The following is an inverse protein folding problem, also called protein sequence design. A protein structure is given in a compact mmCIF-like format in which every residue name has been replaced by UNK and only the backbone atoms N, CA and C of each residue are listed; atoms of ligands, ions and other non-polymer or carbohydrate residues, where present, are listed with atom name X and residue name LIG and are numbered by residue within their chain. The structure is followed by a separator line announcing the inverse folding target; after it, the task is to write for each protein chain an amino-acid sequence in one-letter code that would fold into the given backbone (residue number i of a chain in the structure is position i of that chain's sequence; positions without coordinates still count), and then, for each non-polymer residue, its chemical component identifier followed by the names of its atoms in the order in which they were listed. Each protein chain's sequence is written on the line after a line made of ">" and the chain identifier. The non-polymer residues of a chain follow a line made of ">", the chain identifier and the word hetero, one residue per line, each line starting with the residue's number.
data_IF_425462480475
#
_entry.id   IF_425462480475
#
_cell.length_a   1.000
_cell.length_b   1.000
_cell.length_c   1.000
_cell.angle_alpha   90.00
_cell.angle_beta   90.00
_cell.angle_gamma   90.00
#
_symmetry.space_group_name_H-M   'P 1'
#
loop_
_entity.id
_entity.type
_entity.pdbx_description
1 polymer ?
#
# COMPACT_ATOMS: atom_id res chain seq x y z
N UNK A 1 -30.27 52.04 58.32
CA UNK A 1 -29.24 51.12 58.48
C UNK A 1 -28.95 50.29 57.10
N UNK A 2 -27.46 50.73 56.80
CA UNK A 2 -26.92 50.53 55.88
C UNK A 2 -26.03 48.73 55.34
N UNK A 3 -26.66 48.49 54.23
CA UNK A 3 -25.96 47.33 53.36
C UNK A 3 -25.40 47.34 51.91
N UNK A 4 -24.60 48.19 51.63
CA UNK A 4 -23.37 47.87 51.39
C UNK A 4 -23.72 46.82 49.85
N UNK A 5 -23.33 47.34 48.98
CA UNK A 5 -23.18 46.54 47.35
C UNK A 5 -21.91 46.56 46.98
N UNK A 6 -21.72 45.59 47.28
CA UNK A 6 -20.14 45.16 46.33
C UNK A 6 -19.80 44.85 44.86
N UNK A 7 -19.36 46.21 44.27
CA UNK A 7 -19.30 46.28 42.69
C UNK A 7 -18.31 45.26 42.59
N UNK A 8 -18.37 43.93 41.79
CA UNK A 8 -17.47 43.31 41.58
C UNK A 8 -17.16 43.58 40.04
N UNK A 9 -15.93 44.11 39.35
CA UNK A 9 -15.31 44.46 38.62
C UNK A 9 -14.53 42.82 38.12
N UNK A 10 -15.26 42.22 37.48
CA UNK A 10 -14.66 41.17 36.73
C UNK A 10 -13.92 41.35 34.77
N UNK A 11 -12.34 42.01 35.38
CA UNK A 11 -11.91 42.01 34.32
C UNK A 11 -11.53 40.91 33.46
N UNK A 12 -11.91 40.43 32.03
CA UNK A 12 -12.28 39.50 31.21
C UNK A 12 -10.64 39.86 30.64
N UNK A 13 -9.19 38.65 31.27
CA UNK A 13 -8.17 38.77 30.16
C UNK A 13 -8.55 37.48 28.99
N UNK A 14 -8.35 38.56 27.99
CA UNK A 14 -8.38 37.86 26.34
C UNK A 14 -7.27 37.56 26.44
N UNK A 15 -6.95 35.79 26.56
CA UNK A 15 -6.12 35.04 26.17
C UNK A 15 -5.79 34.81 24.78
N UNK A 16 -5.10 35.69 23.89
CA UNK A 16 -5.01 35.33 22.72
C UNK A 16 -4.30 34.26 22.81
N UNK A 17 -5.14 33.12 22.69
CA UNK A 17 -4.46 31.51 22.05
C UNK A 17 -3.80 31.82 20.68
N UNK A 18 -2.61 32.38 20.74
CA UNK A 18 -1.60 31.69 19.13
C UNK A 18 -1.61 30.13 19.25
N UNK A 19 -2.84 29.82 18.10
CA UNK A 19 -2.84 28.83 17.32
C UNK A 19 -2.16 28.29 16.36
N UNK A 20 -0.96 27.29 17.32
CA UNK A 20 -0.24 27.15 15.62
C UNK A 20 -0.86 26.85 14.20
N UNK A 21 -0.66 27.10 13.20
CA UNK A 21 -1.21 26.42 12.05
C UNK A 21 -0.94 25.66 11.59
N UNK A 22 -1.74 24.81 11.02
CA UNK A 22 -1.19 22.83 10.94
C UNK A 22 0.39 23.36 9.77
N UNK A 23 0.80 22.53 10.01
CA UNK A 23 1.90 22.67 8.98
C UNK A 23 1.19 21.63 7.86
N UNK A 24 1.35 22.24 6.60
CA UNK A 24 0.46 21.28 5.75
C UNK A 24 1.85 20.48 5.06
N UNK A 25 1.58 19.08 4.67
CA UNK A 25 2.30 17.84 5.14
C UNK A 25 2.18 18.21 3.55
N UNK A 26 3.18 17.62 2.68
CA UNK A 26 3.58 17.63 1.30
C UNK A 26 2.67 15.80 1.06
N UNK A 27 2.00 15.88 -0.28
CA UNK A 27 1.41 14.66 -0.50
C UNK A 27 2.74 14.02 -1.17
N UNK A 28 3.36 12.75 -0.97
CA UNK A 28 3.85 11.89 -1.87
C UNK A 28 3.36 10.75 -3.06
N UNK A 29 2.34 10.94 -2.77
CA UNK A 29 1.27 10.39 -4.20
C UNK A 29 1.67 11.42 -5.18
N UNK A 30 1.58 10.46 -6.33
CA UNK A 30 1.65 10.75 -7.91
C UNK A 30 0.41 11.43 -8.62
N UNK A 31 0.09 12.27 -8.67
CA UNK A 31 -1.16 13.28 -9.71
C UNK A 31 -0.75 11.82 -11.04
N UNK A 32 -2.18 11.70 -10.67
CA UNK A 32 -2.58 10.57 -11.97
C UNK A 32 -3.78 9.24 -11.32
N UNK A 33 -4.49 8.36 -12.36
CA UNK A 33 -5.33 7.42 -12.34
C UNK A 33 -4.87 6.19 -11.18
N UNK A 34 -5.76 5.76 -10.34
CA UNK A 34 -5.00 4.49 -10.11
C UNK A 34 -4.66 3.04 -10.51
N UNK A 35 -3.55 2.19 -10.29
CA UNK A 35 -3.48 1.42 -10.84
C UNK A 35 -4.01 0.07 -10.07
N UNK A 36 -4.76 -0.43 -10.93
CA UNK A 36 -5.59 -1.81 -10.81
C UNK A 36 -5.13 -2.81 -11.07
N UNK A 37 -4.85 -3.63 -10.32
CA UNK A 37 -3.84 -5.10 -9.79
C UNK A 37 -5.05 -6.22 -10.36
N UNK A 38 -4.81 -6.72 -11.74
CA UNK A 38 -6.22 -7.54 -12.36
C UNK A 38 -5.28 -8.88 -11.82
N UNK A 39 -6.89 -9.85 -11.28
CA UNK A 39 -6.61 -11.10 -11.55
C UNK A 39 -5.44 -11.48 -10.84
N UNK A 40 -4.91 -11.12 -9.83
CA UNK A 40 -3.92 -11.63 -8.85
C UNK A 40 -4.54 -13.29 -8.68
N UNK A 41 -3.01 -13.41 -8.47
CA UNK A 41 -3.42 -14.96 -8.12
C UNK A 41 -1.76 -15.62 -7.90
N UNK A 42 -1.68 -16.23 -7.09
CA UNK A 42 -0.27 -17.57 -6.81
C UNK A 42 -0.30 -18.97 -6.89
N UNK A 43 0.48 -19.36 -7.63
CA UNK A 43 0.95 -20.74 -7.74
C UNK A 43 1.29 -21.20 -7.31
N UNK A 44 1.89 -21.55 -6.15
CA UNK A 44 3.15 -22.96 -5.55
C UNK A 44 3.14 -24.42 -5.76
N UNK A 45 4.47 -24.73 -6.02
CA UNK A 45 4.90 -26.21 -6.63
C UNK A 45 4.51 -26.84 -5.13
N UNK A 46 4.26 -28.18 -5.22
CA UNK A 46 3.78 -28.80 -3.96
C UNK A 46 5.16 -28.88 -2.88
N UNK A 47 6.46 -28.74 -3.67
CA UNK A 47 7.23 -28.53 -2.25
C UNK A 47 7.58 -27.33 -1.95
N UNK A 48 6.95 -26.81 -2.32
CA UNK A 48 6.76 -25.00 -2.00
C UNK A 48 8.56 -24.05 -2.01
N UNK A 49 9.02 -24.64 -2.95
CA UNK A 49 10.26 -24.09 -3.61
C UNK A 49 10.19 -22.91 -4.61
N UNK A 50 8.91 -23.00 -5.60
CA UNK A 50 8.69 -22.38 -6.32
C UNK A 50 7.31 -21.90 -6.10
N UNK A 51 6.65 -20.37 -6.22
CA UNK A 51 5.24 -19.80 -6.05
C UNK A 51 5.50 -18.62 -7.50
N UNK A 52 4.70 -19.13 -8.45
CA UNK A 52 4.21 -18.38 -9.69
C UNK A 52 3.04 -17.53 -9.34
N UNK A 53 3.83 -15.81 -9.51
CA UNK A 53 2.45 -15.46 -9.19
C UNK A 53 1.89 -14.92 -10.60
N UNK A 54 0.72 -14.99 -11.40
CA UNK A 54 0.13 -13.68 -12.39
C UNK A 54 -1.19 -13.00 -11.81
N UNK A 55 -0.80 -11.92 -12.90
CA UNK A 55 -1.52 -10.54 -12.85
C UNK A 55 -1.49 -9.88 -13.81
N UNK A 56 -2.47 -8.56 -13.86
CA UNK A 56 -2.43 -7.39 -14.76
C UNK A 56 -2.34 -5.75 -13.81
N UNK A 57 -1.47 -5.38 -14.85
CA UNK A 57 -1.42 -4.34 -14.51
C UNK A 57 -1.90 -3.54 -15.19
N UNK A 58 -3.10 -2.44 -14.97
CA UNK A 58 -4.11 -1.85 -15.29
C UNK A 58 -3.87 -0.07 -14.50
N UNK A 59 -3.75 0.75 -15.48
CA UNK A 59 -3.63 1.65 -15.24
C UNK A 59 -4.71 3.11 -15.46
N UNK A 60 -5.60 3.38 -15.07
CA UNK A 60 -6.94 3.94 -15.27
C UNK A 60 -7.98 2.89 -16.36
N UNK A 61 -7.91 3.55 -17.47
CA UNK A 61 -8.42 2.88 -18.99
C UNK A 61 -7.47 2.08 -19.23
N UNK A 62 -6.55 1.86 -19.36
CA UNK A 62 -5.75 1.30 -20.61
C UNK A 62 -6.02 -0.30 -20.31
N UNK A 63 -5.12 -0.77 -21.50
CA UNK A 63 -5.32 -1.97 -21.37
C UNK A 63 -4.22 -2.74 -20.20
N UNK A 64 -4.43 -3.72 -19.78
CA UNK A 64 -3.68 -4.17 -18.37
C UNK A 64 -2.50 -5.14 -19.18
N UNK A 65 -0.87 -4.44 -18.53
CA UNK A 65 0.21 -5.04 -18.57
C UNK A 65 0.07 -6.98 -17.98
N UNK A 66 0.39 -7.62 -18.74
CA UNK A 66 0.06 -9.14 -18.04
C UNK A 66 1.39 -9.09 -17.80
N UNK A 67 1.78 -9.78 -16.39
CA UNK A 67 2.30 -10.35 -15.81
C UNK A 67 2.76 -11.33 -15.00
N UNK A 68 4.03 -12.20 -15.32
CA UNK A 68 4.28 -13.34 -14.78
C UNK A 68 6.00 -12.96 -13.44
N UNK A 69 5.60 -13.65 -12.48
CA UNK A 69 6.30 -13.16 -11.77
C UNK A 69 6.80 -14.39 -10.50
N UNK A 70 8.13 -14.86 -11.00
CA UNK A 70 8.25 -16.46 -10.34
C UNK A 70 9.32 -15.95 -9.19
N UNK A 71 8.97 -16.69 -7.54
CA UNK A 71 9.77 -16.44 -7.01
C UNK A 71 10.61 -17.54 -5.85
N UNK A 72 11.66 -18.10 -6.34
CA UNK A 72 12.21 -19.47 -5.95
C UNK A 72 13.04 -19.30 -4.21
N UNK A 73 12.45 -20.16 -3.49
CA UNK A 73 13.51 -20.05 -2.28
C UNK A 73 13.29 -21.49 -2.00
N UNK A 74 13.86 -21.86 -0.35
CA UNK A 74 13.37 -22.96 0.59
C UNK A 74 12.18 -23.36 1.02
N UNK A 75 11.43 -21.68 1.29
CA UNK A 75 9.86 -21.42 1.68
C UNK A 75 9.57 -20.53 0.62
N UNK A 76 8.96 -20.67 -0.75
CA UNK A 76 8.76 -19.76 -1.88
C UNK A 76 7.50 -18.79 -1.02
N UNK A 77 6.72 -19.34 -0.73
CA UNK A 77 5.16 -18.61 -0.48
C UNK A 77 5.74 -17.75 0.67
N UNK A 78 6.99 -17.74 1.54
CA UNK A 78 7.13 -17.02 2.79
C UNK A 78 8.41 -15.99 2.42
N UNK A 79 8.83 -15.95 0.85
CA UNK A 79 10.14 -15.48 0.77
C UNK A 79 10.24 -13.70 0.21
N UNK A 80 11.11 -13.23 -0.02
CA UNK A 80 11.48 -12.06 -0.56
C UNK A 80 11.82 -12.21 -2.06
N UNK A 81 11.75 -12.00 -3.14
CA UNK A 81 11.86 -12.12 -4.52
C UNK A 81 11.98 -11.06 -5.52
N UNK A 82 12.48 -10.99 -6.74
CA UNK A 82 12.52 -10.12 -7.79
C UNK A 82 13.96 -9.76 -7.72
N UNK A 83 14.71 -8.87 -8.37
CA UNK A 83 13.57 -8.16 -9.59
C UNK A 83 13.06 -8.77 -10.90
N UNK A 84 11.99 -8.82 -11.18
CA UNK A 84 11.50 -9.52 -12.35
C UNK A 84 11.00 -7.85 -13.36
N UNK A 85 10.96 -8.23 -14.32
CA UNK A 85 10.48 -7.24 -15.41
C UNK A 85 9.18 -7.91 -16.35
N UNK A 86 8.00 -6.80 -16.26
CA UNK A 86 6.61 -6.92 -16.85
C UNK A 86 6.50 -5.99 -17.42
N UNK A 87 6.52 -5.87 -18.84
CA UNK A 87 6.33 -4.86 -19.65
C UNK A 87 7.69 -3.61 -19.20
N UNK A 88 7.33 -2.51 -19.33
CA UNK A 88 7.82 -0.95 -17.97
C UNK A 88 7.68 -1.42 -16.96
N UNK A 89 6.91 -2.36 -16.12
CA UNK A 89 7.86 -2.49 -14.63
C UNK A 89 8.17 -3.15 -14.35
N UNK A 90 8.81 -3.32 -13.08
CA UNK A 90 9.74 -3.71 -12.31
C UNK A 90 8.95 -4.33 -10.93
N UNK A 91 8.96 -5.31 -10.58
CA UNK A 91 8.37 -5.83 -9.77
C UNK A 91 9.67 -6.66 -8.85
N UNK A 92 9.24 -6.58 -7.43
CA UNK A 92 9.63 -7.01 -6.74
C UNK A 92 8.72 -7.57 -5.45
N UNK A 93 8.91 -8.13 -4.17
CA UNK A 93 8.49 -8.27 -3.13
C UNK A 93 9.03 -9.00 -2.19
N UNK A 94 8.45 -8.79 -1.12
CA UNK A 94 8.85 -9.01 0.28
C UNK A 94 7.43 -9.71 1.09
N UNK A 95 7.74 -10.78 2.52
CA UNK A 95 7.21 -11.39 2.82
C UNK A 95 6.97 -10.70 4.60
N UNK A 96 6.12 -10.67 4.75
CA UNK A 96 5.89 -10.81 6.88
C UNK A 96 5.16 -11.09 6.71
N UNK A 97 5.68 -12.11 8.26
CA UNK A 97 4.82 -12.67 9.59
C UNK A 97 4.41 -11.95 10.76
N UNK A 98 4.57 -10.65 10.20
CA UNK A 98 4.55 -9.73 11.38
C UNK A 98 3.40 -10.04 12.50
N UNK A 99 2.30 -10.29 11.82
CA UNK A 99 0.98 -10.02 12.61
C UNK A 99 0.63 -11.62 12.75
N UNK A 100 1.54 -12.71 13.27
CA UNK A 100 1.78 -13.96 14.05
C UNK A 100 1.72 -14.73 12.74
N UNK A 101 1.53 -16.18 13.27
CA UNK A 101 0.92 -17.34 12.65
C UNK A 101 -0.24 -17.74 11.73
N UNK A 102 -0.33 -17.70 10.77
CA UNK A 102 -1.54 -18.04 9.48
C UNK A 102 -1.71 -16.53 9.52
N UNK A 103 -1.08 -15.42 9.69
CA UNK A 103 -1.58 -13.53 9.27
C UNK A 103 -0.48 -13.20 8.57
N UNK A 104 0.42 -13.95 7.73
CA UNK A 104 1.36 -13.40 6.91
C UNK A 104 0.52 -12.74 5.54
N UNK A 105 1.58 -11.60 5.06
CA UNK A 105 1.50 -11.22 3.99
C UNK A 105 2.16 -11.01 3.04
N UNK A 106 2.24 -10.79 2.10
CA UNK A 106 3.54 -10.35 0.66
C UNK A 106 2.82 -9.11 0.10
N UNK A 107 3.67 -8.06 0.42
CA UNK A 107 3.65 -6.69 -0.28
C UNK A 107 4.89 -6.94 -1.61
N UNK A 108 4.37 -6.23 -2.62
CA UNK A 108 5.03 -5.96 -4.02
C UNK A 108 5.31 -4.67 -4.27
N UNK A 109 6.54 -4.35 -4.69
CA UNK A 109 6.69 -2.92 -5.71
C UNK A 109 7.27 -3.30 -6.54
N UNK A 110 5.47 -2.48 -7.42
CA UNK A 110 5.21 -2.51 -8.85
C UNK A 110 5.75 -1.01 -9.08
N UNK A 111 6.84 -0.81 -9.74
CA UNK A 111 7.96 0.02 -10.34
C UNK A 111 7.72 0.51 -11.78
N UNK A 112 7.16 1.67 -12.57
CA UNK A 112 7.06 2.07 -13.65
C UNK A 112 8.78 3.15 -13.63
N UNK A 113 9.07 2.71 -13.87
CA UNK A 113 10.70 3.82 -13.98
C UNK A 113 10.73 4.94 -14.49
N UNK A 114 9.55 4.78 -15.58
CA UNK A 114 9.73 5.61 -17.11
C UNK A 114 8.62 6.74 -16.56
N UNK A 115 7.83 6.51 -15.54
CA UNK A 115 6.72 7.95 -15.02
C UNK A 115 7.49 8.03 -13.45
N UNK A 116 8.51 7.30 -13.14
CA UNK A 116 8.78 7.59 -11.48
C UNK A 116 7.83 7.47 -10.62
N UNK A 117 6.72 6.18 -11.08
CA UNK A 117 5.83 6.08 -10.31
C UNK A 117 6.16 4.44 -9.38
N UNK A 118 5.49 4.79 -8.35
CA UNK A 118 5.15 3.10 -7.53
C UNK A 118 4.15 2.95 -6.72
N UNK A 119 3.50 1.74 -7.09
CA UNK A 119 2.76 1.23 -5.77
C UNK A 119 2.89 -0.23 -4.90
N UNK A 120 2.40 -0.24 -3.73
CA UNK A 120 2.87 -1.11 -3.18
C UNK A 120 1.67 -2.30 -2.76
N UNK A 121 1.03 -3.37 -4.08
CA UNK A 121 0.01 -3.85 -3.20
C UNK A 121 0.38 -5.28 -2.45
N UNK A 122 -0.71 -5.16 -1.51
CA UNK A 122 -0.22 -6.20 -1.01
C UNK A 122 -1.63 -7.19 -0.19
N UNK A 123 -1.13 -8.32 -0.31
CA UNK A 123 -1.95 -9.86 0.20
C UNK A 123 -1.52 -10.79 0.86
N UNK A 124 -2.62 -10.78 1.45
CA UNK A 124 -2.37 -11.76 2.25
C UNK A 124 -2.32 -13.28 2.20
N UNK A 125 -1.93 -14.42 2.74
CA UNK A 125 -1.44 -15.60 2.76
C UNK A 125 -2.99 -16.08 2.42
N UNK A 126 -3.80 -16.00 3.18
CA UNK A 126 -5.38 -15.92 2.73
C UNK A 126 -5.81 -16.02 1.66
N UNK A 127 -5.60 -14.95 1.00
CA UNK A 127 -6.43 -14.50 -0.27
C UNK A 127 -5.94 -14.87 -0.96
N UNK A 128 -4.15 -15.61 -1.17
CA UNK A 128 -3.38 -16.32 -2.03
C UNK A 128 -3.52 -17.85 -1.87
N UNK A 129 -4.50 -18.14 -1.07
CA UNK A 129 -4.30 -19.84 -1.30
C UNK A 129 -5.18 -20.42 -1.88
N UNK A 130 -5.33 -21.79 -2.51
CA UNK A 130 -5.89 -22.43 -3.00
C UNK A 130 -5.14 -22.01 -4.81
N UNK A 131 -4.33 -20.90 -4.89
CA UNK A 131 -4.31 -20.70 -6.60
C UNK A 131 -5.53 -19.81 -6.55
N UNK A 132 -6.24 -19.34 -6.43
CA UNK A 132 -7.49 -18.63 -6.80
C UNK A 132 -7.36 -17.41 -7.03
N UNK A 133 -7.72 -16.99 -7.99
CA UNK A 133 -8.03 -15.36 -8.52
C UNK A 133 -8.56 -14.59 -7.24
N UNK A 134 -7.70 -13.63 -6.70
CA UNK A 134 -8.18 -13.12 -5.70
C UNK A 134 -9.39 -11.51 -6.26
N UNK A 135 -10.22 -11.76 -5.67
CA UNK A 135 -11.26 -10.91 -5.59
C UNK A 135 -12.09 -10.07 -4.55
N UNK A 136 -12.09 -8.93 -5.07
CA UNK A 136 -12.31 -7.85 -6.26
C UNK A 136 -10.87 -7.53 -6.35
N UNK A 137 -10.16 -7.41 -7.73
CA UNK A 137 -9.25 -6.29 -8.01
C UNK A 137 -8.82 -5.69 -7.08
N UNK A 138 -7.79 -5.33 -6.67
CA UNK A 138 -6.99 -4.06 -5.79
C UNK A 138 -6.84 -3.28 -6.91
N UNK A 139 -6.87 -1.76 -6.54
CA UNK A 139 -6.49 -0.30 -6.79
C UNK A 139 -5.95 0.38 -6.21
N UNK A 140 -4.80 0.92 -6.56
CA UNK A 140 -3.85 1.76 -5.32
C UNK A 140 -3.61 2.89 -5.97
N UNK A 141 -3.65 4.24 -5.19
CA UNK A 141 -2.88 5.53 -5.85
C UNK A 141 -1.26 5.07 -5.87
N UNK A 142 -0.52 5.38 -6.87
CA UNK A 142 0.98 5.63 -7.25
C UNK A 142 1.30 6.54 -6.10
N UNK A 143 2.53 6.48 -5.65
CA UNK A 143 3.58 7.37 -5.20
C UNK A 143 4.51 7.84 -6.63
N UNK A 144 5.05 9.03 -6.04
CA UNK A 144 6.09 9.45 -6.82
C UNK A 144 6.95 9.24 -6.30
N UNK A 145 8.22 8.54 -7.32
CA UNK A 145 9.38 8.02 -6.88
C UNK A 145 10.59 9.61 -6.91
N UNK A 146 11.36 9.76 -5.82
CA UNK A 146 12.01 11.42 -5.45
C UNK A 146 13.11 11.35 -6.70
#
# INVERSE_FOLDING_TARGET
>A
MQITQIILSTALLSSSAVMAAPAQGKSMMANGPEWTIENMKRVCNAANTECTWTFGIEVGTDAATPCTYVVKATDASQANGGPATCGVYTITSGWSGYFGAGNGFTTMSVVNGNTRQIVWPAYTDKQLAGGDVVKPNQAYAPAALP
#
